data_IF_924071503633
#
_entry.id   IF_924071503633
#
_cell.length_a   1.000
_cell.length_b   1.000
_cell.length_c   1.000
_cell.angle_alpha   90.00
_cell.angle_beta   90.00
_cell.angle_gamma   90.00
#
_symmetry.space_group_name_H-M   'P 1'
#
loop_
_entity.id
_entity.type
_entity.pdbx_description
1 polymer ?
#
# COMPACT_ATOMS: atom_id res chain seq x y z
N UNK A 1 29.11 -32.23 -8.16
CA UNK A 1 29.07 -30.95 -7.60
C UNK A 1 27.72 -30.47 -7.01
N UNK A 2 27.78 -30.13 -6.05
CA UNK A 2 26.79 -29.46 -4.40
C UNK A 2 26.05 -28.16 -5.70
N UNK A 3 24.88 -28.90 -5.63
CA UNK A 3 24.51 -27.30 -5.88
C UNK A 3 23.62 -26.90 -4.77
N UNK A 4 24.59 -25.57 -5.12
CA UNK A 4 24.07 -24.35 -4.33
C UNK A 4 22.06 -24.13 -4.10
N UNK A 5 21.77 -24.83 -2.99
CA UNK A 5 20.22 -24.58 -2.64
C UNK A 5 20.19 -23.10 -2.05
N UNK A 6 19.04 -22.25 -2.69
CA UNK A 6 19.17 -20.63 -2.20
C UNK A 6 18.83 -20.71 -1.21
N UNK A 7 19.34 -19.72 0.13
CA UNK A 7 18.91 -19.56 1.25
C UNK A 7 17.22 -18.89 1.09
N UNK A 8 16.59 -19.96 1.69
CA UNK A 8 14.99 -19.55 2.28
C UNK A 8 14.90 -17.91 2.26
N UNK A 9 13.97 -17.78 1.49
CA UNK A 9 13.54 -16.30 2.10
C UNK A 9 13.16 -16.03 3.55
N UNK A 10 13.62 -15.49 4.75
CA UNK A 10 13.56 -15.46 5.87
C UNK A 10 11.99 -14.80 6.10
N UNK A 11 10.82 -15.29 6.90
CA UNK A 11 9.36 -14.78 7.16
C UNK A 11 9.89 -13.14 7.38
N UNK A 12 10.68 -12.58 7.42
CA UNK A 12 11.21 -10.67 8.05
C UNK A 12 11.41 -10.61 6.81
N UNK A 13 11.80 -11.30 5.82
CA UNK A 13 11.46 -10.54 4.00
C UNK A 13 10.45 -10.19 3.43
N UNK A 14 10.01 -11.79 3.75
CA UNK A 14 8.36 -11.80 3.15
C UNK A 14 7.77 -10.91 3.70
N UNK A 15 8.15 -10.44 5.57
CA UNK A 15 7.14 -8.56 5.92
C UNK A 15 7.54 -7.76 4.79
N UNK A 16 8.99 -7.86 4.88
CA UNK A 16 9.39 -6.17 4.20
C UNK A 16 8.97 -6.03 3.04
N UNK A 17 8.47 -7.16 2.02
CA UNK A 17 8.55 -6.80 0.60
C UNK A 17 7.07 -6.74 0.36
N UNK A 18 6.15 -7.64 1.65
CA UNK A 18 4.56 -6.76 1.30
C UNK A 18 4.46 -5.11 1.48
N UNK A 19 5.75 -4.68 3.09
CA UNK A 19 5.63 -3.55 3.48
C UNK A 19 5.46 -2.27 1.89
N UNK A 20 6.78 -2.82 1.42
CA UNK A 20 7.14 -2.02 0.35
C UNK A 20 6.12 -2.11 -0.96
N UNK A 21 5.68 -3.19 -0.99
CA UNK A 21 4.61 -3.47 -1.85
C UNK A 21 3.36 -2.86 -1.60
N UNK A 22 3.02 -2.34 -0.51
CA UNK A 22 1.74 -1.50 0.61
C UNK A 22 2.20 -0.03 -0.11
N UNK A 23 3.45 0.12 -0.11
CA UNK A 23 3.86 1.47 -0.37
C UNK A 23 3.97 2.03 -1.85
N UNK A 24 4.55 1.05 -2.65
CA UNK A 24 4.71 1.16 -4.03
C UNK A 24 3.31 1.23 -4.73
N UNK A 25 2.30 0.81 -4.65
CA UNK A 25 0.85 0.46 -5.44
C UNK A 25 -0.65 1.03 -4.51
N UNK A 26 -0.11 1.71 -3.20
CA UNK A 26 -0.62 2.52 -2.27
C UNK A 26 -1.51 3.76 -3.04
N UNK A 27 -0.86 4.64 -3.85
CA UNK A 27 -1.37 5.82 -4.86
C UNK A 27 -2.35 5.01 -5.84
N UNK A 28 -2.14 4.15 -6.63
CA UNK A 28 -3.14 3.75 -7.70
C UNK A 28 -4.14 2.93 -6.75
N UNK A 29 -4.24 2.23 -6.05
CA UNK A 29 -5.09 1.37 -5.06
C UNK A 29 -6.16 1.97 -4.45
N UNK A 30 -5.67 2.86 -3.87
CA UNK A 30 -6.40 4.46 -3.43
C UNK A 30 -7.12 5.30 -4.61
N UNK A 31 -6.56 5.54 -5.54
CA UNK A 31 -7.70 6.40 -7.04
C UNK A 31 -8.36 5.74 -7.33
N UNK A 32 -7.66 4.17 -7.39
CA UNK A 32 -8.88 3.41 -8.70
C UNK A 32 -9.67 2.77 -7.54
N UNK A 33 -10.25 2.70 -6.13
CA UNK A 33 -10.93 2.59 -4.91
C UNK A 33 -12.59 2.88 -5.56
N UNK A 34 -13.27 1.98 -5.64
CA UNK A 34 -14.84 2.61 -5.84
C UNK A 34 -15.21 2.68 -3.96
N UNK A 35 -16.31 3.93 -3.88
CA UNK A 35 -16.74 4.19 -2.37
C UNK A 35 -18.18 3.75 -3.32
N UNK A 36 -18.86 2.49 -1.83
CA UNK A 36 -20.20 2.00 -2.22
C UNK A 36 -20.51 2.75 -0.82
N UNK A 37 -21.56 2.68 -0.40
CA UNK A 37 -22.14 3.42 1.01
C UNK A 37 -21.41 3.59 2.01
N UNK A 38 -20.70 4.64 1.82
CA UNK A 38 -19.20 5.29 2.37
C UNK A 38 -17.80 4.53 2.76
N UNK A 39 -18.16 3.47 2.40
CA UNK A 39 -16.89 2.09 2.47
C UNK A 39 -15.84 2.52 1.20
N UNK A 40 -14.78 2.11 1.14
CA UNK A 40 -13.38 1.96 -0.16
C UNK A 40 -13.65 0.50 -0.58
N UNK A 41 -14.09 0.17 -1.86
CA UNK A 41 -13.71 -1.07 -1.66
C UNK A 41 -12.30 -0.95 -2.76
N UNK A 42 -11.31 -1.99 -3.06
CA UNK A 42 -10.43 -2.43 -3.82
C UNK A 42 -10.77 -2.76 -5.20
N UNK A 43 -10.77 -2.73 -6.22
CA UNK A 43 -11.21 -2.39 -7.74
C UNK A 43 -10.45 -3.57 -8.47
N UNK A 44 -10.53 -4.33 -9.26
CA UNK A 44 -9.98 -5.36 -10.24
C UNK A 44 -8.34 -4.91 -11.01
N UNK A 45 -8.40 -3.53 -10.87
CA UNK A 45 -7.03 -2.81 -11.08
C UNK A 45 -5.78 -2.54 -10.26
N UNK A 46 -6.47 -2.42 -9.09
CA UNK A 46 -5.72 -2.24 -7.66
C UNK A 46 -5.28 -3.38 -7.10
N UNK A 47 -5.99 -4.80 -7.25
CA UNK A 47 -5.73 -5.91 -6.72
C UNK A 47 -4.56 -6.74 -7.99
N UNK A 48 -4.37 -5.87 -9.26
CA UNK A 48 -3.59 -6.46 -10.34
C UNK A 48 -2.26 -5.81 -9.84
N UNK A 49 -2.12 -4.78 -9.71
CA UNK A 49 -1.27 -3.12 -9.43
C UNK A 49 -0.47 -4.11 -7.50
N UNK A 50 -1.23 -4.81 -6.95
CA UNK A 50 -0.46 -5.76 -5.70
C UNK A 50 0.01 -6.68 -6.40
N UNK A 51 -0.54 -7.27 -7.11
CA UNK A 51 0.23 -8.61 -7.46
C UNK A 51 1.29 -8.44 -8.69
N UNK A 52 1.19 -7.10 -9.24
CA UNK A 52 2.71 -6.86 -10.14
C UNK A 52 3.76 -6.78 -9.06
N UNK A 53 3.05 -5.88 -8.05
CA UNK A 53 4.28 -5.51 -6.95
C UNK A 53 4.82 -6.99 -6.11
N UNK A 54 4.60 -7.55 -6.29
CA UNK A 54 4.66 -8.94 -5.89
C UNK A 54 5.62 -10.18 -6.99
N UNK A 55 5.89 -9.32 -8.01
CA UNK A 55 6.53 -10.44 -9.11
C UNK A 55 4.77 -11.21 -9.53
N UNK A 56 4.26 -10.68 -9.81
CA UNK A 56 3.11 -12.07 -10.08
C UNK A 56 2.12 -11.43 -10.97
N UNK A 57 1.69 -12.20 -11.80
CA UNK A 57 0.70 -11.59 -12.74
C UNK A 57 -0.77 -12.60 -12.21
N UNK A 58 -1.87 -11.65 -12.00
CA UNK A 58 -3.10 -12.17 -11.86
C UNK A 58 -4.48 -12.20 -13.35
N UNK A 59 -4.36 -13.21 -13.19
CA UNK A 59 -5.39 -14.08 -14.84
C UNK A 59 -6.24 -14.52 -14.51
N UNK A 60 -7.34 -14.77 -15.19
CA UNK A 60 -8.59 -15.62 -15.83
C UNK A 60 -8.65 -16.79 -17.19
N UNK A 61 -9.18 -17.78 -16.50
CA UNK A 61 -9.22 -19.07 -17.46
C UNK A 61 -10.89 -19.84 -16.79
N UNK A 62 -10.98 -21.02 -17.87
CA UNK A 62 -12.06 -22.20 -17.53
C UNK A 62 -13.31 -21.08 -17.48
N UNK A 63 -13.88 -20.01 -18.75
CA UNK A 63 -14.94 -19.05 -18.53
C UNK A 63 -15.91 -19.86 -18.87
N UNK A 64 -17.41 -20.25 -18.27
CA UNK A 64 -18.29 -21.28 -18.37
C UNK A 64 -18.98 -21.32 -17.88
N UNK A 65 -20.53 -21.33 -18.93
CA UNK A 65 -22.00 -21.48 -18.17
C UNK A 65 -21.95 -22.80 -17.41
N UNK A 66 -22.54 -22.38 -16.47
CA UNK A 66 -23.07 -23.16 -14.91
C UNK A 66 -24.28 -23.53 -14.99
N UNK A 67 -24.75 -24.26 -13.91
CA UNK A 67 -25.87 -23.95 -13.48
C UNK A 67 -26.22 -22.85 -12.50
N UNK A 68 -27.74 -21.89 -13.22
CA UNK A 68 -27.79 -20.79 -12.33
C UNK A 68 -26.63 -19.10 -12.72
N UNK A 69 -25.70 -19.66 -13.34
CA UNK A 69 -25.06 -18.47 -14.17
C UNK A 69 -23.84 -18.38 -14.80
N UNK A 70 -22.81 -17.86 -14.72
CA UNK A 70 -21.61 -17.64 -15.55
C UNK A 70 -20.72 -17.75 -14.36
N UNK A 71 -19.46 -19.07 -14.74
CA UNK A 71 -17.99 -19.10 -13.43
C UNK A 71 -16.78 -18.84 -14.45
N UNK A 72 -16.27 -18.44 -13.34
CA UNK A 72 -14.51 -18.37 -13.84
C UNK A 72 -13.64 -18.56 -12.90
N UNK A 73 -12.83 -19.18 -13.55
CA UNK A 73 -11.56 -19.26 -12.50
C UNK A 73 -10.34 -18.18 -12.33
N UNK A 74 -10.31 -17.43 -11.77
CA UNK A 74 -8.82 -16.75 -10.93
C UNK A 74 -7.45 -17.16 -10.72
N UNK A 75 -6.64 -16.94 -10.81
CA UNK A 75 -5.30 -17.12 -10.42
C UNK A 75 -4.13 -16.46 -10.46
N UNK A 76 -3.28 -16.05 -9.10
CA UNK A 76 -2.35 -15.62 -9.61
C UNK A 76 -0.95 -16.43 -9.60
N UNK A 77 0.29 -16.10 -10.34
CA UNK A 77 1.10 -17.15 -10.91
C UNK A 77 2.07 -15.97 -10.22
N UNK A 78 3.30 -16.68 -9.61
CA UNK A 78 4.53 -16.38 -9.77
C UNK A 78 5.30 -15.71 -11.23
N UNK A 79 5.88 -14.62 -11.71
CA UNK A 79 6.09 -14.39 -12.75
C UNK A 79 7.26 -15.30 -12.96
N UNK A 80 8.71 -15.35 -12.05
CA UNK A 80 9.56 -16.12 -12.03
C UNK A 80 9.74 -17.42 -12.24
N UNK A 81 8.91 -18.47 -12.46
CA UNK A 81 8.76 -19.59 -12.64
C UNK A 81 6.93 -20.30 -12.56
N UNK A 82 5.98 -19.71 -12.72
CA UNK A 82 4.83 -19.89 -13.05
C UNK A 82 3.93 -20.71 -12.01
N UNK A 83 4.65 -20.38 -10.56
CA UNK A 83 3.81 -21.35 -10.01
C UNK A 83 2.53 -20.87 -9.04
N UNK A 84 1.50 -21.23 -9.09
CA UNK A 84 0.28 -20.53 -8.88
C UNK A 84 0.44 -20.57 -7.07
N UNK A 85 -0.01 -19.02 -6.79
CA UNK A 85 -0.13 -18.77 -5.07
C UNK A 85 -1.70 -19.16 -4.69
N UNK A 86 -2.30 -18.83 -5.69
CA UNK A 86 -3.52 -18.70 -5.08
C UNK A 86 -4.73 -18.71 -6.61
N UNK A 87 -6.00 -19.68 -6.30
CA UNK A 87 -6.73 -19.53 -7.10
C UNK A 87 -8.05 -19.43 -6.37
N UNK A 88 -8.87 -18.95 -6.75
CA UNK A 88 -10.15 -18.11 -6.37
C UNK A 88 -11.46 -18.13 -7.79
N UNK A 89 -12.43 -19.09 -7.62
CA UNK A 89 -13.76 -18.70 -8.51
C UNK A 89 -14.72 -17.45 -8.47
N UNK A 90 -14.78 -16.93 -9.34
CA UNK A 90 -16.14 -15.92 -9.87
C UNK A 90 -17.06 -16.00 -10.15
N UNK A 91 -18.36 -15.45 -9.70
CA UNK A 91 -19.55 -16.55 -10.25
C UNK A 91 -20.21 -14.76 -10.40
N UNK A 92 -21.19 -14.91 -11.57
CA UNK A 92 -22.30 -13.98 -11.84
C UNK A 92 -23.57 -14.80 -12.27
N UNK A 93 -24.37 -14.88 -11.36
CA UNK A 93 -25.78 -15.58 -11.33
C UNK A 93 -26.99 -15.24 -12.35
N UNK A 94 -27.74 -15.74 -12.21
CA UNK A 94 -28.75 -15.36 -13.60
C UNK A 94 -30.09 -14.32 -12.26
N UNK A 95 -29.57 -14.72 -10.81
CA UNK A 95 -30.46 -13.75 -10.05
C UNK A 95 -29.81 -12.32 -9.78
N UNK A 96 -28.62 -12.46 -10.69
CA UNK A 96 -28.28 -10.56 -10.28
C UNK A 96 -29.33 -9.90 -11.56
N UNK A 97 -30.04 -9.52 -11.59
CA UNK A 97 -30.99 -8.37 -12.06
C UNK A 97 -30.01 -7.48 -12.94
N UNK A 98 -29.20 -6.99 -12.07
CA UNK A 98 -27.92 -5.87 -12.87
C UNK A 98 -27.04 -6.49 -14.12
N UNK A 99 -26.97 -7.83 -13.86
CA UNK A 99 -26.64 -8.33 -15.06
C UNK A 99 -27.48 -9.41 -16.31
N UNK A 100 -28.12 -10.04 -15.27
CA UNK A 100 -29.38 -11.02 -16.47
C UNK A 100 -30.57 -10.43 -16.21
N UNK A 101 -31.18 -8.98 -16.02
CA UNK A 101 -32.09 -8.30 -16.16
C UNK A 101 -32.92 -9.00 -15.22
N UNK A 102 -33.99 -8.34 -15.37
CA UNK A 102 -35.40 -8.65 -14.63
C UNK A 102 -36.23 -7.39 -13.85
N UNK A 103 -37.15 -7.55 -12.75
CA UNK A 103 -37.53 -6.78 -12.45
C UNK A 103 -36.75 -6.48 -10.99
N UNK A 104 -35.90 -5.14 -10.41
CA UNK A 104 -35.41 -4.58 -9.31
C UNK A 104 -36.27 -3.86 -8.80
N UNK A 105 -36.66 -3.83 -7.89
CA UNK A 105 -37.80 -2.87 -6.99
C UNK A 105 -36.80 -1.90 -5.57
N UNK A 106 -36.89 -0.72 -5.82
CA UNK A 106 -36.30 -0.05 -4.50
C UNK A 106 -37.17 1.08 -3.82
N UNK A 107 -36.47 1.52 -3.27
CA UNK A 107 -37.22 2.60 -2.13
C UNK A 107 -38.00 3.67 -2.70
N UNK A 108 -37.71 3.68 -4.27
CA UNK A 108 -38.08 4.76 -5.50
C UNK A 108 -39.29 3.78 -6.03
N UNK A 109 -39.07 2.50 -6.33
CA UNK A 109 -40.25 1.91 -7.20
C UNK A 109 -39.79 1.13 -7.76
N UNK A 110 -40.15 0.55 -8.49
CA UNK A 110 -39.73 -0.65 -9.22
C UNK A 110 -39.23 -0.30 -10.79
N UNK A 111 -38.30 -0.81 -11.14
CA UNK A 111 -37.89 -0.75 -12.28
C UNK A 111 -37.22 -2.15 -13.14
N UNK A 112 -37.68 -2.52 -14.42
CA UNK A 112 -37.35 -3.90 -15.22
C UNK A 112 -36.02 -3.17 -15.64
N UNK A 113 -34.71 -4.09 -15.72
CA UNK A 113 -33.58 -3.86 -16.44
C UNK A 113 -33.19 -5.21 -17.41
N UNK A 114 -32.79 -4.26 -18.32
CA UNK A 114 -32.12 -5.23 -19.57
C UNK A 114 -31.23 -6.29 -19.08
N UNK A 115 -31.60 -7.44 -19.96
CA UNK A 115 -29.95 -8.02 -20.37
C UNK A 115 -29.02 -7.26 -20.45
N UNK A 116 -27.66 -7.81 -19.77
CA UNK A 116 -26.21 -6.63 -20.35
C UNK A 116 -26.08 -8.44 -20.89
N UNK A 117 -25.09 -7.18 -22.69
CA UNK A 117 -24.53 -8.36 -23.14
C UNK A 117 -23.61 -9.80 -22.53
N UNK A 118 -23.78 -10.69 -23.31
CA UNK A 118 -23.24 -11.92 -22.55
C UNK A 118 -21.39 -11.87 -22.65
N UNK A 119 -20.73 -11.30 -23.51
CA UNK A 119 -19.73 -10.98 -23.25
C UNK A 119 -19.13 -9.95 -22.17
N UNK A 120 -20.13 -9.14 -21.94
CA UNK A 120 -19.67 -8.03 -20.25
C UNK A 120 -19.82 -9.32 -19.32
N UNK A 121 -21.46 -10.18 -18.93
CA UNK A 121 -21.60 -11.06 -18.23
C UNK A 121 -20.33 -11.86 -17.88
N UNK A 122 -19.28 -12.03 -19.08
CA UNK A 122 -18.28 -12.80 -19.18
C UNK A 122 -17.37 -12.32 -18.72
N UNK A 123 -17.06 -11.12 -19.02
CA UNK A 123 -15.80 -10.31 -18.34
C UNK A 123 -15.64 -9.98 -16.66
N UNK A 124 -17.56 -9.40 -16.52
CA UNK A 124 -17.76 -10.09 -14.57
C UNK A 124 -16.89 -10.67 -13.98
N UNK A 125 -17.45 -12.38 -14.55
CA UNK A 125 -17.13 -13.42 -14.17
C UNK A 125 -15.58 -13.61 -14.01
N UNK A 126 -15.14 -13.04 -14.91
CA UNK A 126 -13.58 -13.17 -14.80
C UNK A 126 -13.21 -12.10 -13.29
N UNK A 127 -13.71 -10.72 -13.91
CA UNK A 127 -12.57 -9.71 -13.17
C UNK A 127 -13.29 -10.24 -11.36
N UNK A 128 -14.43 -11.08 -10.97
CA UNK A 128 -14.76 -10.99 -9.85
C UNK A 128 -13.74 -12.18 -9.13
N UNK A 129 -13.24 -13.23 -10.61
CA UNK A 129 -12.40 -14.50 -10.10
C UNK A 129 -10.90 -13.94 -9.81
N UNK A 130 -10.37 -13.24 -10.49
CA UNK A 130 -8.79 -11.96 -10.48
C UNK A 130 -9.07 -11.69 -9.26
N UNK A 131 -10.57 -10.49 -8.65
CA UNK A 131 -10.02 -10.17 -7.35
C UNK A 131 -10.43 -10.75 -6.25
N UNK A 132 -11.03 -12.08 -6.44
CA UNK A 132 -10.68 -12.99 -5.14
C UNK A 132 -9.35 -13.31 -5.29
N UNK A 133 -8.90 -13.97 -6.31
CA UNK A 133 -7.69 -14.85 -6.36
C UNK A 133 -6.40 -13.88 -5.72
N UNK A 134 -6.54 -12.78 -5.87
CA UNK A 134 -5.59 -11.64 -5.42
C UNK A 134 -5.71 -11.36 -4.00
N UNK A 135 -7.20 -10.88 -3.52
CA UNK A 135 -7.24 -11.05 -2.33
C UNK A 135 -7.20 -12.24 -1.28
N UNK A 136 -7.24 -13.38 -1.55
CA UNK A 136 -6.96 -14.44 -1.30
C UNK A 136 -4.99 -14.86 -0.89
N UNK A 137 -4.50 -14.16 -1.66
CA UNK A 137 -2.70 -14.21 -1.89
C UNK A 137 -2.48 -12.70 -0.96
N UNK A 138 -2.74 -11.55 -1.12
CA UNK A 138 -2.65 -10.24 -0.76
C UNK A 138 -3.39 -9.28 0.30
N UNK A 139 -4.83 -9.83 0.60
CA UNK A 139 -5.46 -8.84 1.68
C UNK A 139 -4.63 -8.12 2.53
N UNK A 140 -3.58 -8.97 3.29
CA UNK A 140 -2.94 -8.48 3.69
C UNK A 140 -1.65 -7.00 3.46
N UNK A 141 -1.81 -6.72 2.31
CA UNK A 141 -1.19 -5.47 1.89
C UNK A 141 -1.75 -4.60 1.89
N UNK A 142 -3.30 -4.88 1.57
CA UNK A 142 -4.55 -3.82 1.69
C UNK A 142 -4.33 -3.41 3.18
N UNK A 143 -4.56 -4.05 4.06
CA UNK A 143 -4.32 -3.79 5.44
C UNK A 143 -3.25 -2.50 6.01
N UNK A 144 -2.00 -3.13 5.70
CA UNK A 144 -0.86 -2.35 5.52
C UNK A 144 -0.70 -1.08 4.69
N UNK A 145 -1.33 -0.62 4.28
CA UNK A 145 -1.65 0.74 3.47
C UNK A 145 -1.82 1.38 4.47
N UNK A 146 -2.82 1.12 5.35
CA UNK A 146 -3.41 2.06 6.41
C UNK A 146 -4.42 3.49 5.69
N UNK A 147 -5.37 2.73 4.52
CA UNK A 147 -5.55 3.55 3.66
C UNK A 147 -7.38 3.95 3.99
N UNK A 148 -7.67 2.99 5.08
CA UNK A 148 -9.58 2.95 5.21
C UNK A 148 -10.24 2.06 3.83
N UNK A 149 -9.53 1.31 3.56
CA UNK A 149 -9.46 0.38 2.33
C UNK A 149 -10.41 -0.86 3.06
N UNK A 150 -11.49 -1.59 2.46
CA UNK A 150 -12.10 -2.61 2.70
C UNK A 150 -11.10 -4.39 1.84
N UNK A 151 -10.83 -4.86 2.59
CA UNK A 151 -10.33 -6.11 1.53
C UNK A 151 -11.66 -7.17 0.97
N UNK A 152 -12.57 -6.93 1.58
CA UNK A 152 -13.47 -7.42 0.20
C UNK A 152 -13.46 -6.76 -1.25
N UNK A 153 -13.40 -7.05 -2.34
CA UNK A 153 -13.05 -6.85 -3.75
C UNK A 153 -14.43 -5.66 -4.18
N UNK A 154 -14.54 -4.32 -4.75
CA UNK A 154 -15.40 -3.82 -5.35
C UNK A 154 -16.52 -4.67 -6.03
N UNK A 155 -15.93 -5.96 -6.82
CA UNK A 155 -16.56 -6.53 -8.12
C UNK A 155 -17.85 -7.62 -7.23
N UNK A 156 -17.47 -7.52 -5.46
CA UNK A 156 -18.47 -8.89 -5.22
C UNK A 156 -19.11 -7.87 -4.14
N UNK A 157 -19.24 -6.38 -4.09
CA UNK A 157 -19.95 -5.82 -3.62
C UNK A 157 -21.45 -5.28 -4.71
N UNK A 158 -22.69 -5.28 -3.83
CA UNK A 158 -23.64 -5.46 -5.17
C UNK A 158 -23.68 -3.70 -4.71
N UNK A 159 -24.51 -3.37 -6.15
CA UNK A 159 -24.45 -1.62 -6.08
C UNK A 159 -25.13 -0.77 -4.95
N UNK A 160 -26.22 -1.50 -3.95
CA UNK A 160 -26.82 -0.83 -2.90
C UNK A 160 -26.14 -1.68 -2.26
N UNK A 161 -24.74 -1.82 -1.63
CA UNK A 161 -24.01 -2.63 -0.76
C UNK A 161 -25.24 -3.60 -0.32
N UNK A 162 -24.84 -4.03 1.06
CA UNK A 162 -25.14 -5.20 1.83
C UNK A 162 -26.07 -4.69 2.86
N UNK A 163 -27.49 -4.13 1.90
CA UNK A 163 -28.66 -3.42 2.79
C UNK A 163 -29.01 -4.53 3.37
N UNK A 164 -29.22 -5.57 4.30
CA UNK A 164 -29.71 -6.69 5.06
C UNK A 164 -28.86 -7.70 5.59
N UNK A 165 -27.79 -7.72 5.70
CA UNK A 165 -26.24 -8.57 6.22
C UNK A 165 -26.62 -7.45 8.22
N UNK A 166 -27.06 -8.13 8.76
CA UNK A 166 -27.10 -7.62 10.28
C UNK A 166 -25.24 -7.56 10.25
N UNK A 167 -25.31 -6.54 11.32
CA UNK A 167 -23.76 -5.95 11.37
C UNK A 167 -23.00 -7.64 11.42
N UNK A 168 -22.17 -8.04 10.89
CA UNK A 168 -20.73 -8.63 10.96
C UNK A 168 -20.13 -7.21 11.66
N UNK A 169 -19.74 -7.16 13.07
CA UNK A 169 -19.44 -6.41 13.87
C UNK A 169 -17.56 -6.48 13.52
N UNK A 170 -17.65 -6.08 11.99
CA UNK A 170 -15.92 -5.97 12.31
C UNK A 170 -16.04 -4.71 13.58
N UNK A 171 -15.58 -5.19 14.32
CA UNK A 171 -14.65 -4.17 15.57
C UNK A 171 -13.97 -3.85 14.73
N UNK A 172 -14.63 -1.92 14.58
CA UNK A 172 -14.12 -0.45 14.41
C UNK A 172 -12.83 -0.91 15.37
N UNK A 173 -11.48 -1.95 15.00
CA UNK A 173 -10.19 -1.08 15.78
C UNK A 173 -10.36 0.40 15.23
N UNK A 174 -10.67 0.68 15.84
CA UNK A 174 -10.86 2.71 16.50
C UNK A 174 -9.71 2.03 17.29
N UNK A 175 -8.24 2.13 16.76
CA UNK A 175 -6.98 2.93 16.75
C UNK A 175 -8.14 4.04 17.08
N UNK A 176 -8.53 4.70 17.56
CA UNK A 176 -9.05 6.00 18.38
C UNK A 176 -7.20 5.89 18.15
N UNK A 177 -6.76 7.49 17.23
CA UNK A 177 -5.41 7.85 17.29
C UNK A 177 -4.84 8.47 18.30
N UNK A 178 -4.02 7.54 19.06
CA UNK A 178 -3.77 7.98 20.26
C UNK A 178 -3.07 8.73 20.45
N UNK A 179 -3.85 9.59 21.02
CA UNK A 179 -3.69 11.41 20.89
C UNK A 179 -2.25 11.44 21.38
N UNK A 180 -1.38 12.08 20.07
CA UNK A 180 0.07 11.75 19.48
C UNK A 180 0.36 12.65 20.74
N UNK A 181 1.58 12.04 21.84
CA UNK A 181 1.90 12.93 23.23
C UNK A 181 2.98 14.00 22.17
N UNK A 182 1.96 15.27 22.58
CA UNK A 182 2.53 15.94 22.39
C UNK A 182 4.19 16.28 22.67
N UNK A 183 5.13 16.51 21.98
CA UNK A 183 6.54 17.00 22.21
C UNK A 183 6.43 18.14 23.10
N UNK A 184 7.39 18.27 23.75
CA UNK A 184 8.05 19.92 24.12
C UNK A 184 8.98 20.33 22.78
N UNK A 185 9.02 21.63 22.19
CA UNK A 185 9.79 22.40 21.14
C UNK A 185 9.06 22.47 19.81
N UNK A 186 9.41 23.20 18.98
CA UNK A 186 8.80 23.47 17.65
C UNK A 186 8.31 22.24 16.49
N UNK A 187 8.85 21.32 16.95
CA UNK A 187 8.58 19.75 16.46
C UNK A 187 7.27 18.92 17.67
N UNK A 188 6.13 19.13 17.56
CA UNK A 188 5.35 18.68 18.52
C UNK A 188 4.75 17.43 18.60
N UNK A 189 5.39 16.52 17.45
CA UNK A 189 5.43 15.15 17.35
C UNK A 189 6.51 14.54 16.87
N UNK A 190 6.66 13.09 17.13
CA UNK A 190 7.91 12.13 16.84
C UNK A 190 7.94 12.32 14.88
N UNK A 191 6.32 12.19 14.22
CA UNK A 191 6.47 12.57 13.07
C UNK A 191 6.84 13.38 12.45
N UNK A 192 6.49 15.06 12.74
CA UNK A 192 7.20 16.24 12.54
C UNK A 192 8.47 16.62 13.10
N UNK A 193 9.17 15.79 13.86
CA UNK A 193 10.35 15.69 14.04
C UNK A 193 11.25 15.30 12.88
N UNK A 194 10.62 13.84 13.10
CA UNK A 194 11.37 13.27 11.94
C UNK A 194 11.30 13.71 10.27
N UNK A 195 10.47 14.22 10.25
CA UNK A 195 9.96 15.14 8.62
C UNK A 195 11.38 16.30 9.02
N UNK A 196 11.64 16.90 9.65
CA UNK A 196 12.33 17.95 10.01
C UNK A 196 13.66 17.92 9.29
N UNK A 197 14.20 16.42 10.49
CA UNK A 197 15.29 15.81 10.55
C UNK A 197 15.26 14.96 8.95
N UNK A 198 14.78 14.54 8.06
CA UNK A 198 14.90 14.11 7.04
C UNK A 198 14.98 15.09 6.12
N UNK A 199 14.52 16.73 6.16
CA UNK A 199 14.30 17.43 5.38
C UNK A 199 15.65 18.05 5.22
N UNK A 200 16.07 17.98 6.64
CA UNK A 200 17.70 19.17 6.73
C UNK A 200 18.71 18.11 6.67
N UNK A 201 18.99 16.69 6.50
CA UNK A 201 19.79 15.57 5.53
C UNK A 201 19.53 15.61 4.02
N UNK A 202 18.07 16.28 3.87
CA UNK A 202 18.25 16.12 1.92
C UNK A 202 18.48 17.97 2.01
N UNK A 203 18.81 18.77 2.67
CA UNK A 203 19.41 20.27 2.71
C UNK A 203 20.89 19.64 2.81
N UNK A 204 21.43 19.73 3.56
CA UNK A 204 23.07 18.88 4.04
C UNK A 204 23.66 18.15 2.19
N UNK A 205 22.57 16.88 1.87
CA UNK A 205 23.08 16.38 0.60
C UNK A 205 23.26 17.55 -0.99
N UNK A 206 22.79 18.63 -0.40
CA UNK A 206 22.55 19.76 -1.24
C UNK A 206 23.70 20.63 -1.15
N UNK A 207 24.17 21.18 -0.17
CA UNK A 207 25.47 21.57 0.10
C UNK A 207 27.04 21.53 -0.88
N UNK A 208 26.88 22.79 -1.42
CA UNK A 208 28.24 22.70 -2.68
C UNK A 208 29.30 23.28 -2.24
N UNK A 209 29.34 24.36 -0.90
CA UNK A 209 30.29 24.72 -0.80
C UNK A 209 30.04 25.04 1.29
N UNK A 210 31.59 25.29 1.53
CA UNK A 210 31.78 25.17 2.95
C UNK A 210 31.01 26.22 3.85
N UNK A 211 30.79 27.64 3.08
CA UNK A 211 29.91 28.87 3.34
C UNK A 211 28.35 28.36 3.46
N UNK A 212 27.56 27.89 2.57
CA UNK A 212 26.30 27.00 2.47
C UNK A 212 26.16 26.32 3.85
N UNK A 213 27.10 25.06 4.03
CA UNK A 213 27.21 24.39 5.18
C UNK A 213 27.15 24.69 6.50
N UNK A 214 28.06 26.02 6.79
CA UNK A 214 28.00 27.24 7.60
C UNK A 214 27.05 27.43 8.43
N UNK A 215 26.32 28.44 7.42
CA UNK A 215 24.89 29.02 7.15
C UNK A 215 23.74 28.28 7.78
N UNK A 216 23.58 26.86 6.64
CA UNK A 216 22.96 25.93 7.69
C UNK A 216 23.07 25.61 9.25
N UNK A 217 23.96 25.48 8.97
CA UNK A 217 24.17 24.80 10.43
C UNK A 217 24.23 25.86 11.38
N UNK A 218 24.31 27.47 11.04
CA UNK A 218 24.16 27.98 12.08
C UNK A 218 22.53 28.75 12.27
N UNK A 219 21.65 28.56 11.32
CA UNK A 219 20.22 29.05 10.56
C UNK A 219 19.60 28.48 12.38
N UNK A 220 18.54 29.46 12.90
CA UNK A 220 18.07 29.34 14.22
C UNK A 220 16.74 28.05 13.79
N UNK A 221 16.44 27.53 13.10
CA UNK A 221 15.51 26.59 12.79
C UNK A 221 16.77 25.23 13.23
N UNK A 222 17.42 24.78 12.52
CA UNK A 222 18.67 24.14 12.86
C UNK A 222 19.12 23.68 13.79
N UNK A 223 19.07 24.75 14.56
CA UNK A 223 19.86 24.97 16.33
C UNK A 223 18.72 24.24 16.90
N UNK A 224 17.55 24.93 17.15
CA UNK A 224 15.94 23.88 17.62
C UNK A 224 15.75 22.97 17.21
N UNK A 225 15.90 22.66 15.93
CA UNK A 225 16.07 21.16 15.25
C UNK A 225 17.39 20.47 15.77
N UNK A 226 18.66 20.49 16.27
CA UNK A 226 19.20 19.62 17.13
C UNK A 226 19.11 19.26 18.41
N UNK A 227 18.85 20.58 19.00
CA UNK A 227 18.50 20.18 20.20
C UNK A 227 17.75 19.36 20.59
N UNK A 228 15.92 19.74 19.92
CA UNK A 228 15.17 19.03 20.05
C UNK A 228 15.52 16.94 19.65
N UNK A 229 15.84 17.13 18.20
CA UNK A 229 16.53 15.45 18.44
C UNK A 229 17.80 15.51 19.43
N UNK A 230 18.61 15.69 20.42
CA UNK A 230 19.19 15.53 21.19
C UNK A 230 18.22 14.54 22.45
N UNK A 231 17.61 16.06 22.56
CA UNK A 231 16.50 15.41 23.97
C UNK A 231 15.72 14.39 23.48
N UNK A 232 15.25 13.68 21.91
CA UNK A 232 14.01 13.02 22.07
C UNK A 232 14.29 11.99 21.65
N UNK A 233 15.78 12.16 20.83
CA UNK A 233 16.07 10.83 19.80
C UNK A 233 17.36 11.15 19.46
N UNK A 234 18.50 11.06 20.37
CA UNK A 234 19.36 11.12 20.24
C UNK A 234 20.21 10.01 18.94
N UNK A 235 20.07 8.82 19.16
CA UNK A 235 20.34 8.03 17.71
C UNK A 235 20.03 8.48 16.54
N UNK A 236 19.32 9.75 15.87
CA UNK A 236 18.98 10.36 14.99
C UNK A 236 20.87 11.20 14.70
N UNK A 237 20.81 11.72 15.79
CA UNK A 237 22.25 12.42 15.62
C UNK A 237 23.42 12.18 15.75
N UNK A 238 23.77 10.75 16.78
CA UNK A 238 24.94 10.26 17.01
C UNK A 238 25.12 8.85 16.45
N UNK A 239 24.39 7.95 16.19
CA UNK A 239 23.87 6.56 15.75
C UNK A 239 23.41 5.62 16.88
N UNK A 240 23.20 6.14 17.86
CA UNK A 240 22.92 5.16 18.90
C UNK A 240 21.47 4.43 18.58
N UNK A 241 21.47 3.35 19.03
CA UNK A 241 20.56 2.50 18.84
C UNK A 241 19.78 2.53 17.49
N UNK A 242 20.38 2.77 16.70
CA UNK A 242 20.48 3.01 15.19
C UNK A 242 20.91 1.39 14.53
N UNK A 243 20.34 0.62 13.37
CA UNK A 243 20.89 0.17 12.41
C UNK A 243 22.43 0.60 11.58
N UNK A 244 23.01 -0.54 11.26
CA UNK A 244 24.63 -0.38 11.18
C UNK A 244 24.78 0.41 9.86
N UNK A 245 23.72 0.51 8.63
CA UNK A 245 23.42 1.29 7.51
C UNK A 245 23.03 2.82 8.10
N UNK A 246 22.60 2.82 9.12
CA UNK A 246 22.37 4.32 9.34
C UNK A 246 23.12 5.08 9.43
N UNK A 247 23.76 6.38 8.82
CA UNK A 247 25.18 7.67 8.85
C UNK A 247 24.00 8.60 9.69
N UNK A 248 24.55 8.75 11.24
CA UNK A 248 24.45 9.81 11.52
C UNK A 248 24.38 11.18 11.29
N UNK A 249 23.71 12.67 11.75
CA UNK A 249 23.89 13.57 11.27
C UNK A 249 25.37 13.92 11.71
N UNK A 250 25.83 14.12 12.71
CA UNK A 250 27.40 14.94 13.28
C UNK A 250 28.01 13.87 12.17
N UNK A 251 28.10 12.68 11.91
CA UNK A 251 29.23 11.96 10.87
C UNK A 251 29.13 12.94 9.45
N UNK A 252 27.48 12.79 9.10
CA UNK A 252 27.64 13.52 7.84
C UNK A 252 28.12 14.98 7.55
N UNK A 253 27.89 15.87 8.97
CA UNK A 253 28.19 16.90 8.78
C UNK A 253 29.61 16.69 8.85
N UNK A 254 30.58 16.21 9.31
CA UNK A 254 32.48 15.90 9.87
C UNK A 254 32.51 15.68 8.30
N UNK A 255 32.43 14.70 7.64
CA UNK A 255 32.48 14.15 5.99
C UNK A 255 32.12 15.42 5.47
N UNK A 256 30.95 16.25 5.36
CA UNK A 256 30.95 17.61 4.50
C UNK A 256 32.12 18.32 4.46
N UNK A 257 32.47 18.82 6.24
CA UNK A 257 33.20 19.66 6.32
C UNK A 257 34.79 19.23 5.80
N UNK A 258 34.68 17.94 6.13
CA UNK A 258 36.45 17.50 5.46
C UNK A 258 36.60 17.38 3.98
N UNK A 259 35.35 16.74 3.31
CA UNK A 259 35.28 17.25 1.67
C UNK A 259 35.56 18.53 1.53
N UNK A 260 35.00 19.79 1.86
CA UNK A 260 34.94 20.52 1.08
C UNK A 260 36.01 21.75 2.21
N UNK A 261 36.85 21.28 2.73
CA UNK A 261 38.05 22.02 3.32
C UNK A 261 39.17 21.18 3.02
N UNK A 262 38.97 20.34 2.00
CA UNK A 262 40.48 20.15 1.23
C UNK A 262 40.68 21.38 -0.01
N UNK A 263 41.32 22.05 0.21
CA UNK A 263 41.61 22.89 -0.72
C UNK A 263 42.37 22.23 -2.25
N UNK A 264 41.09 22.23 -3.42
CA UNK A 264 41.10 21.72 -4.77
C UNK A 264 42.90 22.01 -5.07
N UNK A 265 43.54 20.67 -4.81
CA UNK A 265 44.63 20.11 -5.16
C UNK A 265 44.42 20.37 -6.62
N UNK A 266 45.11 21.19 -7.24
CA UNK A 266 45.68 21.69 -9.01
C UNK A 266 45.49 20.95 -9.79
N UNK A 267 44.77 20.56 -10.71
CA UNK A 267 45.02 19.87 -12.04
C UNK A 267 44.40 21.71 -13.07
#
# INVERSE_FOLDING_TARGET
MNALVPIEQSNVAAYRASTDAAELCKEIVVATATNIQGRKYVCVEGWQAIAVAHGCAASAHSVERVDGGIRAIGQVRRMSDGTVLAEAEGFVGEDETTWFGGEQTTKWGTKNLPKRPDYAIRAMAQTRAISRACRSAFAHVVVMMNANLSTTPAEEVPSGGFEDAQDAEFVEVATKPVAREKMDGPFPTKTALKKAADNFIGDLRKVAELGELEAILSAPSTQALKEQLKRCWPGYLDGRDMPEEFEPIIDMVNRLREEMAVPEAAE
#
